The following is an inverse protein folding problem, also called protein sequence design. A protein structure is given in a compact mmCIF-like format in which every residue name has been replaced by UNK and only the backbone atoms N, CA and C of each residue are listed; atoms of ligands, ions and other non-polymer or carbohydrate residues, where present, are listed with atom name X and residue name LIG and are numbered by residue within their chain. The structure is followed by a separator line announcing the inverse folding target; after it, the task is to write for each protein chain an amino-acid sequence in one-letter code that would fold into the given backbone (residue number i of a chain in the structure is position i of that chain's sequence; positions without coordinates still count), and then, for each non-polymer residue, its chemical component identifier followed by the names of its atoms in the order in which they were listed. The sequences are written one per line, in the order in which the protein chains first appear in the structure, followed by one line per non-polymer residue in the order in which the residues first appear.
data_IF_357107059123
#
_entry.id   IF_357107059123
#
_cell.length_a   1.000
_cell.length_b   1.000
_cell.length_c   1.000
_cell.angle_alpha   90.00
_cell.angle_beta   90.00
_cell.angle_gamma   90.00
#
_symmetry.space_group_name_H-M   'P 1'
#
loop_
_entity.id
_entity.type
_entity.pdbx_description
1 polymer ?
#
# COMPACT_ATOMS: atom_id res chain seq x y z
N UNK A 1 27.91 14.65 0.14
CA UNK A 1 28.97 15.45 1.14
C UNK A 1 29.30 14.65 2.41
N UNK A 2 30.29 14.81 2.86
CA UNK A 2 31.22 13.92 3.87
C UNK A 2 31.16 15.20 5.23
N UNK A 3 31.21 14.28 6.41
CA UNK A 3 31.57 15.63 8.00
C UNK A 3 32.10 14.62 8.38
N UNK A 4 33.47 14.65 9.02
CA UNK A 4 33.83 14.29 10.48
C UNK A 4 33.70 15.14 11.52
N UNK A 5 33.73 14.47 12.54
CA UNK A 5 34.02 15.56 14.07
C UNK A 5 34.99 14.14 15.34
N UNK A 6 35.62 14.82 15.62
CA UNK A 6 36.48 13.98 16.91
C UNK A 6 36.86 14.64 18.14
N UNK A 7 36.50 14.15 19.37
CA UNK A 7 36.84 14.56 20.54
C UNK A 7 37.17 13.64 21.38
N UNK A 8 37.83 14.06 22.66
CA UNK A 8 38.14 12.61 24.15
C UNK A 8 36.45 12.42 24.35
N UNK A 9 35.54 12.91 24.57
CA UNK A 9 34.19 12.82 24.83
C UNK A 9 33.63 11.82 24.16
N UNK A 10 33.65 12.38 23.03
CA UNK A 10 32.85 11.68 21.94
C UNK A 10 33.23 10.80 21.01
N UNK A 11 34.30 10.57 20.81
CA UNK A 11 35.23 9.67 20.00
C UNK A 11 35.39 10.22 18.70
N UNK A 12 35.10 9.50 17.29
CA UNK A 12 34.90 9.73 16.54
C UNK A 12 33.82 9.35 15.73
N UNK A 13 33.49 10.42 14.65
CA UNK A 13 31.84 10.68 14.60
C UNK A 13 31.95 10.86 12.71
N UNK A 14 31.37 10.49 11.90
CA UNK A 14 31.44 10.40 11.36
C UNK A 14 29.44 10.92 10.13
N UNK A 15 29.55 11.55 9.37
CA UNK A 15 28.36 11.67 8.51
C UNK A 15 28.57 11.89 7.45
N UNK A 16 27.62 11.26 6.53
CA UNK A 16 28.02 10.60 4.80
C UNK A 16 26.92 10.88 3.92
N UNK A 17 26.56 11.79 3.30
CA UNK A 17 25.44 12.27 1.86
C UNK A 17 25.93 11.43 0.74
N UNK A 18 25.20 10.11 0.30
CA UNK A 18 25.68 9.87 -1.18
C UNK A 18 24.51 9.10 -2.03
N UNK A 19 24.66 9.92 -3.17
CA UNK A 19 23.39 9.41 -3.96
C UNK A 19 24.13 8.91 -5.25
N UNK A 20 23.38 7.94 -5.97
CA UNK A 20 23.66 7.07 -6.70
C UNK A 20 22.13 7.28 -7.43
N UNK A 21 22.12 7.15 -9.19
CA UNK A 21 20.73 7.37 -9.46
C UNK A 21 19.70 8.24 -9.30
N UNK A 22 18.86 7.57 -8.70
CA UNK A 22 18.03 8.26 -8.05
C UNK A 22 17.52 8.50 -6.45
N UNK A 23 18.50 7.37 -6.10
CA UNK A 23 18.79 7.09 -4.22
C UNK A 23 19.44 7.70 -3.93
N UNK A 24 19.24 8.36 -2.86
CA UNK A 24 20.10 9.13 -1.69
C UNK A 24 20.10 8.47 -0.29
N UNK A 25 21.38 8.22 0.46
CA UNK A 25 21.44 7.81 1.56
C UNK A 25 22.22 9.16 2.24
N UNK A 26 21.32 9.23 3.66
CA UNK A 26 22.65 10.05 4.68
C UNK A 26 22.87 9.11 5.33
N UNK A 27 23.92 8.96 6.12
CA UNK A 27 24.37 7.82 7.16
C UNK A 27 25.47 9.38 8.30
N UNK A 28 24.84 8.30 9.50
CA UNK A 28 25.19 9.10 10.75
C UNK A 28 25.92 8.02 11.30
N UNK A 29 27.16 7.96 11.95
CA UNK A 29 28.12 7.51 12.96
C UNK A 29 28.27 8.06 13.64
N UNK A 30 28.37 7.31 15.33
CA UNK A 30 28.69 8.03 16.58
C UNK A 30 29.93 7.38 17.23
N UNK A 31 30.97 7.45 17.62
CA UNK A 31 31.21 7.02 18.68
C UNK A 31 31.99 5.90 18.32
N UNK A 32 32.90 5.81 17.11
CA UNK A 32 33.34 5.05 16.52
C UNK A 32 34.69 4.56 17.59
N UNK A 33 35.15 4.02 17.87
CA UNK A 33 36.09 3.13 18.53
C UNK A 33 36.60 4.36 20.40
N UNK A 34 37.86 4.55 20.53
CA UNK A 34 38.17 5.38 21.34
C UNK A 34 39.43 6.70 21.08
N UNK A 35 39.10 7.46 21.08
CA UNK A 35 40.38 8.92 20.67
C UNK A 35 41.38 8.44 20.76
N UNK A 36 41.79 7.97 21.67
CA UNK A 36 43.48 7.19 22.03
C UNK A 36 44.10 6.70 20.94
N UNK A 37 43.50 6.07 20.36
CA UNK A 37 43.31 4.67 19.62
C UNK A 37 43.76 5.09 18.19
N UNK A 38 44.82 5.03 17.47
CA UNK A 38 44.77 5.52 16.32
C UNK A 38 44.21 5.36 15.19
N UNK A 39 43.61 3.80 14.76
CA UNK A 39 43.09 2.85 13.89
C UNK A 39 42.09 3.47 14.05
N UNK A 40 41.02 4.08 14.87
CA UNK A 40 40.06 4.36 15.33
C UNK A 40 39.63 5.22 14.18
N UNK A 41 40.06 6.28 14.14
CA UNK A 41 40.11 7.19 13.10
C UNK A 41 39.87 6.49 11.78
N UNK A 42 40.03 5.61 11.21
CA UNK A 42 39.93 5.05 9.64
C UNK A 42 39.13 4.27 10.14
N UNK A 43 38.88 3.33 11.54
CA UNK A 43 37.47 2.54 11.04
C UNK A 43 36.06 3.22 10.98
N UNK A 44 35.97 3.93 11.42
CA UNK A 44 34.93 4.88 11.11
C UNK A 44 34.10 5.35 9.53
N UNK A 45 35.38 5.41 8.67
CA UNK A 45 35.46 5.32 7.26
C UNK A 45 35.21 3.74 6.69
N UNK A 46 35.75 3.08 6.93
CA UNK A 46 35.44 1.18 7.06
C UNK A 46 33.98 0.93 6.73
N UNK A 47 33.99 1.09 8.18
CA UNK A 47 32.71 0.92 8.84
C UNK A 47 31.30 1.83 7.82
N UNK A 48 31.71 2.98 7.37
CA UNK A 48 30.59 3.85 7.10
C UNK A 48 30.35 3.06 5.57
N UNK A 49 31.63 3.05 5.14
CA UNK A 49 31.63 3.05 3.48
C UNK A 49 30.92 1.32 3.77
N UNK A 50 31.37 0.05 4.22
CA UNK A 50 30.59 -1.12 4.22
C UNK A 50 28.78 -0.89 4.67
N UNK A 51 28.32 0.21 5.35
CA UNK A 51 27.00 0.54 5.42
C UNK A 51 26.18 0.88 4.29
N UNK A 52 26.98 1.70 3.89
CA UNK A 52 26.13 2.64 2.58
C UNK A 52 26.37 1.47 1.14
N UNK A 53 27.07 0.65 1.22
CA UNK A 53 27.52 -0.29 0.27
C UNK A 53 26.22 -1.36 0.04
N UNK A 54 26.21 -1.81 1.60
CA UNK A 54 24.87 -2.36 1.94
C UNK A 54 23.24 -2.29 1.68
N UNK A 55 22.95 -0.68 2.24
CA UNK A 55 22.30 -0.13 1.77
C UNK A 55 21.93 0.17 0.59
N UNK A 56 22.85 0.11 -0.29
CA UNK A 56 22.86 -0.09 -1.72
C UNK A 56 21.79 -1.08 -2.12
N UNK A 57 22.96 -2.27 -1.42
CA UNK A 57 22.66 -3.73 -1.90
C UNK A 57 20.89 -3.82 -1.72
N UNK A 58 20.48 -3.69 -0.38
CA UNK A 58 19.07 -3.91 0.67
C UNK A 58 18.39 -3.63 0.07
N UNK A 59 18.26 -2.05 -0.52
CA UNK A 59 17.60 -1.22 -0.78
C UNK A 59 17.57 -0.59 -2.14
N UNK A 60 15.94 -0.36 -2.59
CA UNK A 60 16.22 0.40 -3.73
C UNK A 60 15.06 1.74 -3.79
N UNK A 61 15.02 2.68 -4.51
CA UNK A 61 13.83 3.60 -4.70
C UNK A 61 13.46 3.43 -5.46
N UNK A 62 12.14 2.93 -5.88
CA UNK A 62 11.20 2.72 -6.81
C UNK A 62 10.07 3.08 -7.00
N UNK A 63 9.23 3.09 -8.24
CA UNK A 63 7.59 3.73 -7.99
C UNK A 63 7.32 2.24 -7.87
N UNK A 64 5.73 2.50 -6.93
CA UNK A 64 5.41 1.13 -5.96
C UNK A 64 4.03 1.72 -6.83
N UNK A 65 3.69 2.62 -7.51
CA UNK A 65 2.09 2.54 -8.08
C UNK A 65 2.35 3.78 -9.22
N UNK A 66 2.09 3.82 -10.46
CA UNK A 66 2.03 4.45 -11.40
C UNK A 66 0.69 5.55 -11.03
N UNK A 67 0.83 6.89 -11.57
CA UNK A 67 -0.09 7.65 -11.71
C UNK A 67 -0.74 7.03 -12.67
N UNK A 68 -2.62 7.34 -12.08
CA UNK A 68 -3.89 6.73 -12.42
C UNK A 68 -4.77 6.19 -11.54
N UNK A 69 -6.00 5.29 -11.58
CA UNK A 69 -6.52 4.48 -10.90
C UNK A 69 -6.43 3.40 -10.57
N UNK A 70 -6.35 3.30 -8.90
CA UNK A 70 -5.86 2.03 -8.00
C UNK A 70 -6.78 1.54 -7.57
N UNK A 71 -6.91 0.19 -7.35
CA UNK A 71 -8.05 -0.11 -5.99
C UNK A 71 -7.56 -0.60 -4.78
N UNK A 72 -7.09 -0.33 -3.51
CA UNK A 72 -6.40 -0.53 -2.94
C UNK A 72 -7.11 -0.97 -1.81
N UNK A 73 -7.45 -1.95 -1.27
CA UNK A 73 -8.04 -2.64 0.19
C UNK A 73 -9.84 -2.41 0.00
N UNK A 74 -10.06 -2.66 -1.27
CA UNK A 74 -11.35 -2.77 -1.97
C UNK A 74 -11.91 -1.60 -2.43
N UNK A 75 -11.62 -0.20 -2.13
CA UNK A 75 -11.66 0.76 -2.72
C UNK A 75 -10.85 1.50 -3.72
N UNK A 76 -11.52 2.16 -4.88
CA UNK A 76 -11.03 2.84 -5.91
C UNK A 76 -10.40 4.34 -5.61
N UNK A 77 -9.13 4.56 -6.17
CA UNK A 77 -8.68 5.99 -5.78
C UNK A 77 -7.51 6.30 -6.94
N UNK A 78 -7.77 7.41 -7.28
CA UNK A 78 -7.24 8.42 -8.19
C UNK A 78 -5.69 8.95 -7.62
N UNK A 79 -4.41 8.53 -8.27
CA UNK A 79 -3.85 9.28 -7.92
C UNK A 79 -2.95 10.20 -9.46
N UNK A 80 -2.60 11.55 -8.76
CA UNK A 80 -2.55 12.42 -10.04
C UNK A 80 -0.76 12.33 -10.12
N UNK A 81 0.05 11.62 -9.47
CA UNK A 81 1.11 11.34 -9.77
C UNK A 81 1.78 9.94 -9.11
N UNK A 82 2.89 9.86 -9.91
CA UNK A 82 3.75 7.68 -9.31
C UNK A 82 4.17 8.11 -8.13
N UNK A 83 3.41 7.20 -7.12
CA UNK A 83 4.04 6.94 -5.83
C UNK A 83 5.14 6.15 -5.74
N UNK A 84 6.60 6.99 -5.16
CA UNK A 84 7.37 6.22 -5.10
C UNK A 84 8.21 6.42 -3.30
N UNK A 85 8.80 4.91 -3.23
CA UNK A 85 9.10 4.65 -1.86
C UNK A 85 10.26 3.89 -1.92
N UNK A 86 11.37 3.84 -0.86
CA UNK A 86 12.31 2.87 -0.57
C UNK A 86 11.71 1.68 0.25
N UNK A 87 12.40 0.79 -0.86
CA UNK A 87 11.82 -0.47 -0.20
C UNK A 87 12.64 -1.52 -0.16
N UNK A 88 12.50 -3.07 0.67
CA UNK A 88 13.54 -3.74 0.51
C UNK A 88 14.01 -4.81 -1.15
N UNK A 89 15.20 -4.60 -1.53
CA UNK A 89 15.20 -5.07 -3.24
C UNK A 89 14.45 -6.93 -3.00
N UNK A 90 13.53 -7.04 -3.97
CA UNK A 90 12.53 -8.07 -4.13
C UNK A 90 11.65 -8.27 -3.75
N UNK A 91 11.12 -6.91 -3.27
CA UNK A 91 9.89 -6.83 -2.30
C UNK A 91 9.07 -6.25 -2.72
N UNK A 92 7.62 -6.92 -2.48
CA UNK A 92 6.52 -6.03 -2.63
C UNK A 92 5.78 -5.59 -1.46
N UNK A 93 6.18 -3.95 -1.39
CA UNK A 93 5.42 -3.76 0.21
C UNK A 93 4.35 -3.64 -0.17
N UNK A 94 3.33 -3.83 1.55
CA UNK A 94 1.82 -3.42 1.45
C UNK A 94 1.18 -2.14 1.59
N UNK A 95 0.71 -1.65 1.08
CA UNK A 95 0.28 -0.11 0.35
C UNK A 95 -1.30 -0.30 0.95
N UNK A 96 -1.34 0.53 2.03
CA UNK A 96 -3.02 1.49 2.57
C UNK A 96 -2.79 2.67 2.39
N UNK A 97 -4.90 3.18 2.51
CA UNK A 97 -5.00 4.46 2.77
C UNK A 97 -5.31 4.24 4.18
N UNK A 98 -5.01 5.39 4.31
CA UNK A 98 -5.62 6.08 6.09
C UNK A 98 -5.45 7.96 5.86
N UNK A 99 -6.65 8.22 6.33
CA UNK A 99 -7.24 9.66 6.00
C UNK A 99 -6.88 10.38 4.87
N UNK A 100 -7.24 9.68 3.37
CA UNK A 100 -6.34 10.30 2.45
C UNK A 100 -5.31 10.28 2.04
N UNK A 101 -4.64 9.38 2.74
CA UNK A 101 -3.12 9.06 2.40
C UNK A 101 -2.42 8.01 2.18
N UNK A 102 -1.85 7.41 0.84
CA UNK A 102 -1.05 6.62 0.62
C UNK A 102 -0.20 6.25 1.66
N UNK A 103 -0.16 5.00 2.41
CA UNK A 103 0.94 4.87 3.53
C UNK A 103 1.35 3.50 3.23
N UNK A 104 2.65 3.37 2.97
CA UNK A 104 3.20 1.76 2.71
C UNK A 104 4.07 1.16 3.98
N UNK A 105 3.99 -0.26 4.20
CA UNK A 105 4.67 -0.62 5.14
C UNK A 105 5.87 -1.57 4.34
N UNK A 106 6.88 -0.69 4.55
CA UNK A 106 8.54 -1.02 4.02
C UNK A 106 9.22 -1.49 4.68
N UNK A 107 8.74 -1.83 5.98
CA UNK A 107 9.70 -2.20 6.93
C UNK A 107 10.63 -1.48 7.67
N UNK A 108 10.64 -0.18 7.31
CA UNK A 108 11.84 0.76 7.85
C UNK A 108 10.75 2.05 8.52
N UNK A 109 11.66 1.71 9.60
CA UNK A 109 11.34 2.65 10.84
C UNK A 109 11.45 4.48 10.56
N UNK A 110 10.14 4.80 10.92
CA UNK A 110 10.21 6.65 10.53
C UNK A 110 10.69 7.26 11.32
N UNK A 111 11.90 7.73 11.44
CA UNK A 111 12.33 8.43 12.68
C UNK A 111 11.82 10.02 13.11
N UNK A 112 10.90 10.84 12.04
CA UNK A 112 10.25 11.87 12.36
C UNK A 112 8.52 11.69 11.60
N UNK A 113 7.53 12.24 11.80
CA UNK A 113 6.68 12.21 11.14
C UNK A 113 6.70 13.29 9.37
N UNK A 114 7.49 14.60 10.03
CA UNK A 114 7.84 15.24 8.59
C UNK A 114 8.56 14.10 7.93
N UNK A 115 9.66 13.09 7.76
CA UNK A 115 9.61 12.51 6.84
C UNK A 115 9.16 10.89 6.37
N UNK A 116 7.50 10.76 6.47
CA UNK A 116 6.79 9.53 5.82
C UNK A 116 6.71 9.56 4.80
N UNK A 117 6.98 8.90 4.08
CA UNK A 117 6.47 8.13 3.10
C UNK A 117 5.09 8.18 2.36
N UNK A 118 4.43 9.50 2.47
CA UNK A 118 2.89 9.14 2.12
C UNK A 118 3.16 10.42 0.88
N UNK A 119 1.41 9.76 0.24
CA UNK A 119 0.90 11.33 -0.73
C UNK A 119 -0.09 11.12 -1.07
N UNK A 120 -1.06 12.07 -0.71
CA UNK A 120 -2.60 12.43 -1.25
C UNK A 120 -3.52 11.40 -2.31
N UNK A 121 -4.09 11.09 -1.44
CA UNK A 121 -4.82 10.14 -3.26
C UNK A 121 -6.80 11.06 -2.66
N UNK A 122 -7.31 10.89 -3.68
CA UNK A 122 -9.14 10.81 -4.23
C UNK A 122 -9.56 9.61 -4.04
N UNK A 123 -10.95 9.51 -3.24
CA UNK A 123 -11.01 8.41 -3.31
C UNK A 123 -12.27 8.46 -4.61
N UNK A 124 -12.13 7.72 -5.93
CA UNK A 124 -13.15 7.47 -6.64
C UNK A 124 -14.38 7.21 -6.33
N UNK A 125 -15.06 8.07 -6.02
CA UNK A 125 -16.86 7.34 -5.95
C UNK A 125 -16.94 6.77 -7.13
N UNK A 126 -17.55 5.19 -6.85
CA UNK A 126 -18.31 4.36 -7.80
C UNK A 126 -19.36 5.02 -8.03
N UNK A 127 -19.66 5.18 -9.42
CA UNK A 127 -20.95 5.83 -10.33
C UNK A 127 -22.47 5.38 -9.55
N UNK A 128 -22.62 5.90 -8.79
CA UNK A 128 -23.85 5.61 -8.18
C UNK A 128 -25.00 5.09 -9.38
N UNK A 129 -24.74 3.58 -9.18
CA UNK A 129 -26.08 2.62 -10.32
C UNK A 129 -27.33 3.79 -9.63
N UNK A 130 -27.53 4.57 -10.69
CA UNK A 130 -29.20 5.27 -9.91
C UNK A 130 -29.96 3.42 -10.02
N UNK A 131 -30.35 3.18 -9.09
CA UNK A 131 -31.74 2.07 -8.69
C UNK A 131 -32.04 2.47 -9.75
N UNK A 132 -32.47 2.18 -10.73
CA UNK A 132 -34.21 2.28 -11.40
C UNK A 132 -34.60 1.25 -10.70
N UNK A 133 -35.63 1.98 -9.96
CA UNK A 133 -36.71 1.05 -9.12
C UNK A 133 -37.34 0.79 -10.53
N UNK A 134 -37.30 -0.40 -11.08
CA UNK A 134 -38.36 -0.59 -11.96
C UNK A 134 -39.73 -0.59 -10.70
N UNK A 135 -40.23 0.26 -11.05
CA UNK A 135 -41.87 0.14 -10.58
C UNK A 135 -42.52 -1.10 -11.02
N UNK A 136 -42.14 -2.02 -9.97
CA UNK A 136 -42.56 -3.53 -10.19
C UNK A 136 -44.21 -2.76 -10.18
N UNK A 137 -44.83 -3.02 -11.82
CA UNK A 137 -46.54 -2.76 -11.98
C UNK A 137 -46.90 -3.87 -11.13
N UNK A 138 -47.47 -3.41 -9.91
CA UNK A 138 -48.32 -4.62 -9.31
C UNK A 138 -49.22 -5.42 -10.18
N UNK A 139 -48.25 -6.75 -10.10
CA UNK A 139 -49.78 -7.50 -10.39
C UNK A 139 -50.94 -7.61 -9.28
N UNK A 140 -51.95 -7.00 -10.30
CA UNK A 140 -53.40 -7.37 -9.16
C UNK A 140 -53.44 -8.54 -8.80
N UNK A 141 -53.57 -9.04 -7.51
CA UNK A 141 -54.10 -10.36 -7.55
C UNK A 141 -55.05 -11.03 -7.68
N UNK A 142 -56.03 -10.12 -8.39
CA UNK A 142 -57.49 -10.15 -8.85
C UNK A 142 -57.53 -11.23 -9.90
N UNK A 143 -56.05 -11.77 -11.24
CA UNK A 143 -55.82 -12.75 -11.95
C UNK A 143 -55.58 -14.17 -11.78
N UNK A 144 -55.44 -14.13 -10.03
CA UNK A 144 -54.88 -15.56 -9.69
C UNK A 144 -56.11 -16.40 -8.86
N UNK A 145 -57.72 -15.27 -9.17
CA UNK A 145 -58.51 -16.15 -8.46
C UNK A 145 -59.37 -17.02 -9.44
N UNK A 146 -59.14 -16.55 -10.73
CA UNK A 146 -59.88 -17.09 -11.95
C UNK A 146 -59.16 -18.61 -12.45
N UNK A 147 -57.82 -18.52 -12.18
CA UNK A 147 -57.34 -20.02 -12.70
C UNK A 147 -57.30 -21.28 -12.00
N UNK A 148 -57.37 -20.63 -10.45
CA UNK A 148 -56.88 -21.97 -9.58
C UNK A 148 -58.05 -23.35 -9.93
N UNK A 149 -59.37 -23.02 -10.29
CA UNK A 149 -60.61 -23.97 -10.81
C UNK A 149 -60.18 -24.75 -11.38
N UNK A 150 -59.52 -24.31 -12.67
CA UNK A 150 -58.95 -25.21 -14.32
C UNK A 150 -57.67 -26.21 -14.00
N UNK A 151 -57.02 -25.95 -13.01
CA UNK A 151 -56.08 -26.43 -12.52
C UNK A 151 -56.39 -27.68 -11.47
N UNK A 152 -57.19 -27.52 -11.11
CA UNK A 152 -57.51 -28.72 -9.96
C UNK A 152 -58.64 -29.84 -11.05
N UNK A 153 -59.37 -29.15 -11.66
CA UNK A 153 -59.97 -30.26 -12.87
C UNK A 153 -59.23 -31.18 -13.49
N UNK A 154 -58.32 -30.68 -13.94
CA UNK A 154 -57.03 -31.59 -14.75
C UNK A 154 -56.65 -32.58 -13.95
N UNK A 155 -56.39 -32.16 -12.71
CA UNK A 155 -55.43 -33.35 -12.20
C UNK A 155 -56.41 -34.46 -11.68
N UNK A 156 -58.07 -34.06 -11.18
CA UNK A 156 -58.83 -34.58 -10.78
C UNK A 156 -59.10 -35.84 -12.09
N UNK A 157 -58.94 -35.42 -13.26
CA UNK A 157 -58.92 -36.08 -14.17
C UNK A 157 -58.24 -36.86 -14.82
N UNK A 158 -57.13 -36.97 -14.50
CA UNK A 158 -55.87 -37.57 -14.47
C UNK A 158 -55.70 -38.92 -13.48
N UNK A 159 -56.58 -38.83 -12.76
CA UNK A 159 -56.08 -39.79 -11.31
C UNK A 159 -57.27 -40.97 -11.88
N UNK A 160 -58.33 -40.52 -12.24
CA UNK A 160 -59.23 -41.48 -12.54
C UNK A 160 -59.24 -42.29 -13.85
N UNK A 161 -58.26 -41.53 -14.64
CA UNK A 161 -58.11 -42.88 -16.00
C UNK A 161 -56.17 -43.47 -15.64
N UNK A 162 -56.02 -43.68 -14.83
CA UNK A 162 -55.09 -44.70 -14.77
C UNK A 162 -55.57 -45.48 -13.35
N UNK A 163 -56.68 -46.13 -13.62
CA UNK A 163 -57.25 -47.16 -12.31
C UNK A 163 -58.15 -47.90 -13.03
N UNK A 164 -57.66 -48.31 -14.60
CA UNK A 164 -58.53 -49.55 -15.26
C UNK A 164 -57.35 -49.87 -15.74
#
# INVERSE_FOLDING_TARGET
GLKTGSSPTADYNYTLTVNRGNQRFVQVIMGVGHYDVEIAESLRHVIGNALIERLYQDYEYKEVLPAGVHTIQGQTYHLDKPFYATVKRGTNPEISVQNGQLQIANGLQTVSPSIQQTQAVSAVEAPHQKSTSMRQKGWDPMWLCCFLPFIFLRIFFNVRYKRK
#
